data_IF_734551298667
#
_entry.id   IF_734551298667
#
_cell.length_a   1.000
_cell.length_b   1.000
_cell.length_c   1.000
_cell.angle_alpha   90.00
_cell.angle_beta   90.00
_cell.angle_gamma   90.00
#
_symmetry.space_group_name_H-M   'P 1'
#
loop_
_entity.id
_entity.type
_entity.pdbx_description
1 polymer ?
#
# COMPACT_ATOMS: atom_id res chain seq x y z
N UNK A 1 11.87 -24.42 23.92
CA UNK A 1 11.44 -23.85 23.23
C UNK A 1 10.07 -22.52 23.44
N UNK A 2 8.83 -23.50 23.65
CA UNK A 2 7.80 -22.36 23.64
C UNK A 2 7.68 -22.12 25.06
N UNK A 3 8.37 -21.89 25.92
CA UNK A 3 7.84 -20.91 27.15
C UNK A 3 9.14 -19.65 27.10
N UNK A 4 10.11 -19.98 26.06
CA UNK A 4 10.61 -18.83 25.82
C UNK A 4 10.13 -17.93 24.51
N UNK A 5 9.63 -18.61 24.08
CA UNK A 5 8.72 -18.23 22.73
C UNK A 5 7.75 -17.08 23.19
N UNK A 6 6.90 -17.48 24.48
CA UNK A 6 5.57 -17.23 24.94
C UNK A 6 6.44 -16.16 25.92
N UNK A 7 7.43 -15.77 26.53
CA UNK A 7 8.07 -14.64 27.29
C UNK A 7 8.04 -13.87 26.07
N UNK A 8 9.08 -14.05 25.01
CA UNK A 8 9.28 -13.18 24.02
C UNK A 8 7.77 -12.62 23.88
N UNK A 9 7.02 -13.19 23.31
CA UNK A 9 5.75 -13.12 22.69
C UNK A 9 5.09 -11.65 23.70
N UNK A 10 4.96 -11.96 25.06
CA UNK A 10 4.68 -11.12 26.09
C UNK A 10 5.27 -10.71 26.82
N UNK A 11 6.25 -10.02 26.29
CA UNK A 11 8.12 -8.89 26.44
C UNK A 11 7.20 -7.97 25.22
N UNK A 12 6.98 -8.65 24.10
CA UNK A 12 6.70 -7.64 23.16
C UNK A 12 5.23 -6.95 22.95
N UNK A 13 4.64 -7.18 23.54
CA UNK A 13 3.45 -6.53 24.23
C UNK A 13 3.74 -4.97 24.77
N UNK A 14 4.75 -5.26 26.02
CA UNK A 14 4.90 -3.90 26.41
C UNK A 14 5.82 -3.00 26.14
N UNK A 15 6.54 -2.95 24.65
CA UNK A 15 6.78 -1.89 23.62
C UNK A 15 5.47 -1.10 22.83
N UNK A 16 4.85 -2.41 22.36
CA UNK A 16 3.66 -2.36 21.50
C UNK A 16 3.07 -1.35 21.98
N UNK A 17 2.53 -1.55 23.41
CA UNK A 17 1.41 -0.67 24.27
C UNK A 17 2.09 0.65 24.35
N UNK A 18 3.06 1.11 24.53
CA UNK A 18 4.17 1.94 24.93
C UNK A 18 3.68 2.81 23.67
N UNK A 19 4.25 2.34 22.22
CA UNK A 19 4.29 2.88 21.19
C UNK A 19 2.94 3.49 20.47
N UNK A 20 1.93 2.40 20.93
CA UNK A 20 0.47 3.18 20.95
C UNK A 20 -0.44 4.05 21.54
N UNK A 21 0.70 3.68 22.92
CA UNK A 21 0.59 5.07 23.66
C UNK A 21 1.20 6.77 23.39
N UNK A 22 2.26 6.51 22.83
CA UNK A 22 3.21 7.41 22.48
C UNK A 22 2.59 8.46 21.14
N UNK A 23 2.22 7.53 20.72
CA UNK A 23 0.98 7.58 19.08
C UNK A 23 0.21 8.93 19.47
N UNK A 24 -0.95 8.42 21.02
CA UNK A 24 -1.97 9.48 20.78
C UNK A 24 -1.32 10.68 21.72
N UNK A 25 0.05 10.55 22.05
CA UNK A 25 0.24 11.81 23.29
C UNK A 25 0.73 12.76 22.18
N UNK A 26 1.48 12.03 21.52
CA UNK A 26 2.11 13.03 20.52
C UNK A 26 1.17 13.32 18.74
N UNK A 27 -0.06 12.90 18.92
CA UNK A 27 -1.20 13.28 18.14
C UNK A 27 -1.93 14.63 19.09
N UNK A 28 -1.84 14.53 20.41
CA UNK A 28 -2.61 15.50 20.93
C UNK A 28 -1.33 16.74 21.40
N UNK A 29 -0.03 16.34 21.47
CA UNK A 29 0.49 17.55 21.26
C UNK A 29 0.46 18.49 19.67
N UNK A 30 0.71 17.15 18.95
CA UNK A 30 0.59 18.18 17.04
C UNK A 30 -0.73 18.92 17.20
N UNK A 31 -1.58 18.16 17.80
CA UNK A 31 -3.29 18.92 17.45
C UNK A 31 -2.68 20.70 18.43
N UNK A 32 -2.58 20.74 19.96
CA UNK A 32 -2.11 21.47 20.45
C UNK A 32 -1.32 22.94 20.13
N UNK A 33 -0.29 22.35 18.78
CA UNK A 33 0.33 23.16 18.39
C UNK A 33 0.10 23.64 17.52
N UNK A 34 -0.61 22.87 16.38
CA UNK A 34 -1.91 23.33 15.29
C UNK A 34 -2.65 24.68 15.97
N UNK A 35 -3.19 24.29 16.81
CA UNK A 35 -3.98 25.17 17.22
C UNK A 35 -3.71 26.63 18.26
N UNK A 36 -1.97 26.55 18.41
CA UNK A 36 -1.72 27.48 18.96
C UNK A 36 -1.19 28.72 17.92
N UNK A 37 -0.46 27.86 17.02
CA UNK A 37 -0.41 28.61 15.12
C UNK A 37 -1.68 29.17 14.79
N UNK A 38 -2.54 28.59 14.83
CA UNK A 38 -3.85 29.26 14.46
C UNK A 38 -4.45 30.46 14.92
N UNK A 39 -4.70 29.92 16.87
CA UNK A 39 -4.69 31.41 17.65
C UNK A 39 -3.48 32.48 17.41
N UNK A 40 -2.63 32.55 17.12
CA UNK A 40 -1.23 33.23 17.15
C UNK A 40 -1.60 33.81 15.37
N UNK A 41 -2.03 33.98 14.57
CA UNK A 41 -2.73 33.94 12.91
C UNK A 41 -1.88 33.75 11.95
N UNK A 42 -0.98 33.02 12.35
CA UNK A 42 -0.09 32.31 11.61
C UNK A 42 1.17 32.02 12.11
N UNK A 43 2.06 30.97 11.07
CA UNK A 43 3.06 30.00 11.94
C UNK A 43 4.36 30.57 11.89
N UNK A 44 4.99 30.95 13.44
CA UNK A 44 6.82 31.33 12.66
C UNK A 44 7.31 30.22 12.76
N UNK A 45 8.87 30.41 11.82
CA UNK A 45 8.99 29.18 11.55
C UNK A 45 9.77 28.46 12.48
N UNK A 46 9.68 28.52 13.84
CA UNK A 46 10.12 27.63 15.11
C UNK A 46 8.83 26.91 15.50
N UNK A 47 7.13 27.28 15.09
CA UNK A 47 6.32 27.23 15.29
C UNK A 47 6.33 25.58 13.82
N UNK A 48 6.71 26.05 13.06
CA UNK A 48 6.25 25.05 11.36
C UNK A 48 7.27 24.19 11.49
N UNK A 49 8.66 24.43 12.21
CA UNK A 49 9.90 22.98 12.10
C UNK A 49 9.44 22.23 13.43
N UNK A 50 8.91 22.74 14.11
CA UNK A 50 8.40 21.78 15.42
C UNK A 50 7.21 20.89 14.97
N UNK A 51 6.03 21.42 14.30
CA UNK A 51 5.08 20.55 13.79
C UNK A 51 5.55 19.69 12.92
N UNK A 52 6.82 19.64 11.90
CA UNK A 52 7.21 18.97 10.93
C UNK A 52 8.49 17.85 11.79
N UNK A 53 9.27 18.29 12.66
CA UNK A 53 9.85 17.58 13.95
C UNK A 53 8.92 16.41 14.50
N UNK A 54 6.95 16.81 15.06
CA UNK A 54 6.37 16.36 15.23
C UNK A 54 5.72 15.04 14.42
N UNK A 55 5.44 15.38 13.31
CA UNK A 55 5.72 15.02 11.71
C UNK A 55 6.18 14.00 12.11
N UNK A 56 7.24 13.86 11.66
CA UNK A 56 8.22 13.11 11.40
C UNK A 56 8.65 12.24 12.66
N UNK A 57 8.69 12.27 14.02
CA UNK A 57 8.31 11.77 15.32
C UNK A 57 6.96 10.86 15.06
N UNK A 58 6.44 11.08 15.20
CA UNK A 58 5.01 10.44 14.41
C UNK A 58 5.28 9.66 13.09
N UNK A 59 5.82 9.45 12.33
CA UNK A 59 6.27 8.27 11.55
C UNK A 59 6.79 7.30 12.18
N UNK A 60 8.07 7.69 13.01
CA UNK A 60 9.07 6.87 13.30
C UNK A 60 7.70 6.51 13.95
N UNK A 61 7.60 6.62 15.16
CA UNK A 61 6.57 5.82 16.10
C UNK A 61 5.38 4.26 15.27
N UNK A 62 4.72 5.12 13.91
CA UNK A 62 4.02 4.12 13.14
C UNK A 62 5.29 3.15 12.61
N UNK A 63 6.31 3.11 12.17
CA UNK A 63 7.23 2.44 11.66
C UNK A 63 7.21 1.36 12.57
N UNK A 64 7.74 1.86 13.93
CA UNK A 64 8.05 1.00 15.10
C UNK A 64 6.82 0.18 15.71
N UNK A 65 5.48 0.34 15.43
CA UNK A 65 4.63 -0.38 15.52
C UNK A 65 4.15 -0.88 14.56
N UNK A 66 4.27 -1.23 12.98
CA UNK A 66 4.31 -2.42 12.39
C UNK A 66 5.40 -3.02 12.84
N UNK A 67 6.85 -2.76 12.98
CA UNK A 67 7.97 -3.72 12.82
C UNK A 67 7.52 -4.28 13.88
N UNK A 68 6.91 -4.02 15.17
CA UNK A 68 6.95 -5.12 16.39
C UNK A 68 5.79 -5.86 16.39
N UNK A 69 4.90 -5.26 15.03
CA UNK A 69 3.53 -5.91 14.86
C UNK A 69 4.15 -7.04 14.03
N UNK A 70 4.88 -7.20 13.35
CA UNK A 70 5.40 -8.23 12.37
C UNK A 70 5.86 -8.87 13.31
N UNK A 71 7.24 -8.53 13.92
CA UNK A 71 7.50 -9.74 14.74
C UNK A 71 6.88 -10.49 15.76
N UNK A 72 5.91 -10.06 16.18
CA UNK A 72 4.82 -10.49 17.01
C UNK A 72 4.19 -11.80 16.50
N UNK A 73 3.49 -10.96 15.35
CA UNK A 73 2.98 -11.91 14.34
C UNK A 73 4.41 -13.13 13.73
N UNK A 74 5.11 -13.36 13.63
CA UNK A 74 6.15 -13.93 13.28
C UNK A 74 6.18 -14.75 14.54
N UNK A 75 6.63 -14.35 15.73
CA UNK A 75 6.85 -14.99 17.08
C UNK A 75 5.40 -15.88 17.58
N UNK A 76 4.25 -14.92 17.01
CA UNK A 76 3.09 -16.27 17.42
C UNK A 76 2.98 -17.56 16.53
N UNK A 77 3.06 -17.27 15.15
CA UNK A 77 3.62 -18.01 14.31
C UNK A 77 4.76 -19.17 14.36
N UNK A 78 5.70 -19.27 14.91
CA UNK A 78 6.39 -20.32 15.57
C UNK A 78 5.68 -20.80 16.69
N UNK A 79 4.78 -19.96 17.46
CA UNK A 79 4.48 -20.37 19.15
C UNK A 79 3.94 -21.59 18.20
N UNK A 80 2.83 -21.39 17.37
CA UNK A 80 1.75 -22.64 16.87
C UNK A 80 2.23 -23.51 15.35
N UNK A 81 3.41 -23.50 15.26
CA UNK A 81 3.69 -24.36 14.23
C UNK A 81 4.26 -25.63 15.07
N UNK A 82 3.69 -26.22 14.10
CA UNK A 82 3.38 -27.92 14.79
C UNK A 82 2.25 -28.26 15.37
N UNK A 83 1.21 -27.27 15.62
CA UNK A 83 0.27 -27.55 16.66
C UNK A 83 -0.78 -27.83 15.67
N UNK A 84 -2.24 -27.77 16.32
CA UNK A 84 -3.45 -27.72 15.56
C UNK A 84 -3.63 -26.63 15.24
N UNK A 85 -3.21 -25.52 15.74
CA UNK A 85 -3.75 -23.81 15.42
C UNK A 85 -2.77 -23.63 13.80
N UNK A 86 -2.15 -24.41 13.51
CA UNK A 86 -1.39 -23.81 12.85
C UNK A 86 -2.10 -23.57 11.58
N UNK A 87 -2.69 -24.55 11.33
CA UNK A 87 -3.57 -24.85 10.02
C UNK A 87 -4.93 -23.85 9.93
N UNK A 88 -5.10 -23.57 11.25
CA UNK A 88 -6.59 -22.11 11.57
C UNK A 88 -5.86 -20.84 11.37
N UNK A 89 -4.76 -20.74 11.51
CA UNK A 89 -4.04 -19.26 11.57
C UNK A 89 -3.83 -19.48 10.47
N UNK A 90 -3.35 -20.15 9.83
CA UNK A 90 -2.98 -20.02 7.84
C UNK A 90 -4.66 -19.79 6.74
N UNK A 91 -5.78 -20.25 7.51
CA UNK A 91 -6.80 -20.40 6.92
C UNK A 91 -7.38 -19.37 7.04
N UNK A 92 -7.83 -18.69 8.49
CA UNK A 92 -7.78 -16.89 9.10
C UNK A 92 -7.20 -15.87 8.14
N UNK A 93 -5.71 -16.21 7.81
CA UNK A 93 -4.88 -15.24 7.83
C UNK A 93 -5.56 -14.92 5.74
N UNK A 94 -5.41 -16.35 5.11
CA UNK A 94 -5.86 -16.30 3.68
C UNK A 94 -6.98 -15.71 3.72
N UNK A 95 -8.20 -15.80 3.94
CA UNK A 95 -9.60 -15.14 4.41
C UNK A 95 -9.83 -13.86 4.35
N UNK A 96 -8.87 -13.27 5.67
CA UNK A 96 -8.86 -12.07 6.20
C UNK A 96 -8.25 -11.21 5.02
N UNK A 97 -6.69 -11.47 4.31
CA UNK A 97 -6.30 -10.96 3.20
C UNK A 97 -6.58 -10.81 2.11
N UNK A 98 -7.57 -12.09 1.55
CA UNK A 98 -8.09 -11.84 0.39
C UNK A 98 -9.37 -10.97 0.33
N UNK A 99 -10.26 -11.20 1.97
CA UNK A 99 -11.30 -9.96 1.76
C UNK A 99 -10.80 -8.37 1.41
N UNK A 100 -9.92 -8.32 2.46
CA UNK A 100 -9.16 -7.24 2.45
C UNK A 100 -8.69 -6.38 0.70
N UNK A 101 -8.26 -7.42 0.22
CA UNK A 101 -8.13 -7.08 -0.88
C UNK A 101 -8.56 -7.33 -1.97
N UNK A 102 -9.84 -7.68 -2.24
CA UNK A 102 -11.10 -7.69 -2.62
C UNK A 102 -11.67 -6.44 -2.72
N UNK A 103 -12.10 -6.28 -1.18
CA UNK A 103 -12.76 -5.01 -0.64
C UNK A 103 -11.89 -3.47 -1.08
N UNK A 104 -10.56 -3.45 -0.86
CA UNK A 104 -9.72 -2.41 -1.49
C UNK A 104 -9.76 -1.97 -2.80
N UNK A 105 -9.68 -3.45 -3.55
CA UNK A 105 -9.87 -3.64 -5.09
C UNK A 105 -11.11 -3.13 -5.58
N UNK A 106 -12.46 -3.51 -4.83
CA UNK A 106 -13.64 -2.44 -5.48
C UNK A 106 -13.41 -1.09 -4.97
N UNK A 107 -12.74 -0.94 -4.11
CA UNK A 107 -13.04 0.85 -3.94
C UNK A 107 -11.88 1.06 -4.58
N UNK A 108 -11.11 0.65 -4.90
CA UNK A 108 -10.02 1.74 -5.99
C UNK A 108 -10.34 1.45 -7.13
N UNK A 109 -11.08 0.26 -7.62
CA UNK A 109 -11.70 0.37 -9.09
C UNK A 109 -13.14 1.52 -9.39
N UNK A 110 -13.79 1.33 -8.15
CA UNK A 110 -14.89 2.38 -8.28
C UNK A 110 -14.35 3.69 -8.30
N UNK A 111 -13.69 4.32 -7.17
CA UNK A 111 -12.97 5.32 -7.63
C UNK A 111 -12.57 5.90 -8.65
N UNK A 112 -12.02 4.78 -9.38
CA UNK A 112 -11.26 5.12 -11.06
C UNK A 112 -12.68 5.51 -11.60
N UNK A 113 -13.40 4.39 -11.62
CA UNK A 113 -14.72 4.54 -12.72
C UNK A 113 -15.14 6.06 -12.48
N UNK A 114 -15.61 6.53 -10.77
CA UNK A 114 -15.98 7.68 -10.28
C UNK A 114 -14.88 9.05 -11.31
N UNK A 115 -13.78 8.80 -10.78
CA UNK A 115 -13.23 10.07 -12.03
C UNK A 115 -13.42 10.08 -13.25
N UNK A 116 -13.64 8.65 -14.04
CA UNK A 116 -14.11 8.80 -16.10
C UNK A 116 -14.67 9.64 -15.80
N UNK A 117 -15.80 9.49 -14.61
CA UNK A 117 -17.47 9.89 -14.90
C UNK A 117 -16.92 11.16 -15.19
N UNK A 118 -16.53 11.76 -13.87
CA UNK A 118 -16.07 13.44 -13.91
C UNK A 118 -15.00 14.12 -14.92
N UNK A 119 -14.32 13.20 -15.25
CA UNK A 119 -13.42 13.51 -16.56
C UNK A 119 -14.23 13.90 -17.61
N UNK A 120 -15.76 13.09 -18.29
CA UNK A 120 -16.43 13.30 -19.26
C UNK A 120 -17.12 14.08 -18.97
N UNK A 121 -18.01 14.16 -17.90
CA UNK A 121 -19.22 14.98 -17.51
C UNK A 121 -18.69 16.72 -17.53
N UNK A 122 -17.67 16.66 -17.12
CA UNK A 122 -16.81 18.55 -17.33
C UNK A 122 -17.75 19.40 -18.58
N UNK A 123 -18.26 20.29 -18.04
CA UNK A 123 -18.48 21.26 -18.36
C UNK A 123 -17.11 22.12 -19.17
N UNK A 124 -16.83 22.15 -20.28
CA UNK A 124 -15.16 22.55 -20.56
C UNK A 124 -15.61 23.94 -21.65
N UNK A 125 -17.09 24.59 -21.83
CA UNK A 125 -17.20 25.22 -22.93
C UNK A 125 -18.09 26.76 -22.26
N UNK A 126 -18.83 26.76 -21.63
CA UNK A 126 -19.49 27.67 -21.09
C UNK A 126 -19.13 28.14 -19.19
N UNK A 127 -19.09 29.41 -19.20
CA UNK A 127 -18.94 29.71 -18.00
C UNK A 127 -17.72 29.42 -17.31
N UNK A 128 -16.96 29.04 -18.04
CA UNK A 128 -15.64 28.00 -17.23
C UNK A 128 -14.50 29.19 -17.05
N UNK A 129 -13.99 29.72 -16.19
CA UNK A 129 -12.77 30.55 -15.76
C UNK A 129 -11.56 29.86 -16.44
N UNK A 130 -10.59 30.69 -16.57
CA UNK A 130 -9.51 30.39 -17.47
C UNK A 130 -8.91 29.44 -16.76
N UNK A 131 -8.46 29.70 -15.63
CA UNK A 131 -7.55 28.49 -14.91
C UNK A 131 -8.23 27.51 -14.72
N UNK A 132 -9.27 27.24 -14.59
CA UNK A 132 -10.05 25.59 -14.81
C UNK A 132 -10.22 24.95 -16.38
N UNK A 133 -9.74 23.86 -15.73
CA UNK A 133 -9.95 22.69 -17.07
C UNK A 133 -11.48 22.02 -17.47
N UNK A 134 -12.39 22.86 -16.38
CA UNK A 134 -13.94 22.34 -16.21
C UNK A 134 -14.73 22.58 -14.95
N UNK A 135 -15.50 22.48 -15.09
CA UNK A 135 -16.52 22.67 -13.72
C UNK A 135 -18.04 21.95 -14.00
N UNK A 136 -18.73 21.09 -12.53
CA UNK A 136 -19.03 19.69 -13.08
C UNK A 136 -20.62 20.21 -11.81
N UNK A 137 -21.57 20.24 -12.39
CA UNK A 137 -22.71 20.53 -10.96
C UNK A 137 -23.22 19.12 -10.89
N UNK A 138 -23.56 18.50 -9.54
CA UNK A 138 -23.99 17.27 -9.55
C UNK A 138 -24.75 17.33 -8.27
N UNK A 139 -25.61 15.61 -8.34
CA UNK A 139 -26.91 15.86 -6.98
C UNK A 139 -26.72 14.31 -7.09
N UNK A 140 -26.42 14.72 -5.24
CA UNK A 140 -26.39 12.84 -4.64
C UNK A 140 -27.13 12.90 -2.99
N UNK A 141 -27.73 12.18 -2.91
CA UNK A 141 -28.70 12.13 -1.19
C UNK A 141 -29.64 13.47 -1.10
N UNK A 142 -29.78 14.70 -2.40
CA UNK A 142 -30.73 15.49 -2.23
C UNK A 142 -30.07 16.46 -1.62
N UNK A 143 -28.67 16.38 -2.20
CA UNK A 143 -27.16 17.97 -1.77
C UNK A 143 -26.97 18.12 -3.65
N UNK A 144 -26.45 19.43 -3.62
CA UNK A 144 -25.76 19.76 -4.66
C UNK A 144 -24.87 19.72 -4.73
N UNK A 145 -23.71 19.73 -5.74
CA UNK A 145 -21.85 19.52 -5.51
C UNK A 145 -21.73 20.53 -6.73
N UNK A 146 -20.99 21.15 -6.55
CA UNK A 146 -20.15 22.15 -7.98
C UNK A 146 -18.89 21.90 -7.78
N UNK A 147 -18.13 21.32 -8.60
CA UNK A 147 -16.76 20.66 -9.04
C UNK A 147 -15.79 21.31 -9.96
N UNK A 148 -14.91 21.81 -9.72
CA UNK A 148 -14.21 22.45 -10.02
C UNK A 148 -12.76 22.06 -10.34
N UNK A 149 -12.25 21.20 -11.63
CA UNK A 149 -11.29 20.87 -12.14
C UNK A 149 -10.31 21.80 -12.52
N UNK A 150 -9.18 22.11 -11.85
CA UNK A 150 -8.17 23.57 -11.87
C UNK A 150 -7.35 22.33 -13.30
N UNK A 151 -6.44 23.40 -14.38
CA UNK A 151 -5.39 23.18 -15.42
C UNK A 151 -4.13 22.25 -14.35
N UNK A 152 -4.10 23.21 -13.74
CA UNK A 152 -2.70 23.36 -12.71
C UNK A 152 -2.73 23.24 -10.99
N UNK A 153 -1.83 23.57 -10.03
CA UNK A 153 -1.89 23.63 -8.91
C UNK A 153 -2.36 24.88 -8.84
N UNK A 154 -3.84 25.12 -7.61
CA UNK A 154 -4.59 26.44 -7.60
C UNK A 154 -3.21 27.58 -6.64
N UNK A 155 -3.56 28.65 -6.84
CA UNK A 155 -2.16 29.31 -6.32
C UNK A 155 -2.34 28.92 -4.59
N UNK A 156 -3.42 28.78 -3.94
CA UNK A 156 -3.20 28.34 -2.85
C UNK A 156 -4.08 26.70 -2.35
N UNK A 157 -3.44 26.12 -2.10
CA UNK A 157 -4.17 24.28 -1.96
C UNK A 157 -4.81 24.64 -0.25
N UNK A 158 -6.04 24.03 -0.10
CA UNK A 158 -6.99 23.96 0.87
C UNK A 158 -5.75 23.30 1.94
N UNK A 159 -6.00 23.63 3.35
CA UNK A 159 -4.91 22.55 4.40
C UNK A 159 -6.00 21.22 4.51
N UNK A 160 -7.45 21.29 4.13
CA UNK A 160 -7.85 20.32 4.25
C UNK A 160 -8.05 19.79 2.63
N UNK A 161 -7.27 18.78 2.04
CA UNK A 161 -7.38 17.87 1.08
C UNK A 161 -7.23 16.41 1.38
N UNK A 162 -8.57 15.95 0.77
CA UNK A 162 -8.79 14.71 0.64
C UNK A 162 -8.35 14.22 -0.40
N UNK A 163 -7.47 13.39 -0.44
CA UNK A 163 -6.82 12.52 -1.43
C UNK A 163 -6.45 11.31 -1.44
N UNK A 164 -7.73 10.14 -2.55
CA UNK A 164 -8.18 9.28 -2.71
C UNK A 164 -6.34 8.53 -3.06
N UNK A 165 -5.64 8.06 -2.04
CA UNK A 165 -4.83 7.50 -2.68
C UNK A 165 -4.50 5.75 -1.93
N UNK A 166 -5.24 5.99 -0.52
CA UNK A 166 -5.26 4.36 0.51
C UNK A 166 -6.14 3.60 -0.80
N UNK A 167 -7.00 3.47 -1.39
CA UNK A 167 -7.50 2.46 -2.02
C UNK A 167 -6.39 1.65 -3.02
N UNK A 168 -6.02 2.70 -3.35
CA UNK A 168 -4.69 2.16 -4.54
C UNK A 168 -3.72 1.28 -3.48
N UNK A 169 -3.50 2.60 -2.76
CA UNK A 169 -1.98 1.69 -1.54
C UNK A 169 -2.70 0.32 -0.91
N UNK A 170 -3.79 0.19 -0.18
CA UNK A 170 -4.36 -0.95 0.34
C UNK A 170 -4.51 -1.86 -0.60
N UNK A 171 -4.81 -2.07 -2.05
CA UNK A 171 -5.41 -2.83 -2.70
C UNK A 171 -3.96 -3.65 -2.94
N UNK A 172 -2.78 -2.45 -3.20
CA UNK A 172 -1.51 -2.76 -3.61
C UNK A 172 -1.04 -3.78 -2.33
N UNK A 173 -0.83 -3.26 -1.25
CA UNK A 173 -0.47 -3.53 0.10
C UNK A 173 -0.73 -5.43 0.29
N UNK A 174 -2.36 -5.11 0.38
CA UNK A 174 -2.77 -6.45 0.06
C UNK A 174 -2.32 -7.66 -0.54
N UNK A 175 -2.98 -7.46 -1.77
CA UNK A 175 -2.46 -8.17 -3.32
C UNK A 175 -0.93 -8.52 -3.04
N UNK A 176 0.31 -7.99 -2.45
CA UNK A 176 1.37 -8.20 -2.05
C UNK A 176 1.37 -9.33 -0.95
N UNK A 177 0.65 -8.71 0.12
CA UNK A 177 0.85 -9.75 1.24
C UNK A 177 -0.06 -10.89 0.89
N UNK A 178 -0.36 -11.29 -0.53
CA UNK A 178 -1.34 -12.37 -0.56
C UNK A 178 -0.57 -13.22 -1.69
N UNK A 179 0.70 -13.05 -1.87
CA UNK A 179 1.53 -13.12 -2.51
C UNK A 179 2.53 -14.33 -1.63
N UNK A 180 2.90 -13.47 -0.55
CA UNK A 180 3.57 -14.12 1.02
C UNK A 180 2.54 -15.26 1.49
N UNK A 181 1.36 -15.07 1.25
CA UNK A 181 0.43 -15.78 2.36
C UNK A 181 -0.05 -16.82 1.77
N UNK A 182 -0.51 -17.20 0.55
CA UNK A 182 -0.75 -18.04 -0.75
C UNK A 182 0.26 -18.99 -0.90
N UNK A 183 1.15 -17.82 -1.36
CA UNK A 183 2.45 -18.76 -2.37
C UNK A 183 3.78 -19.44 -1.55
N UNK A 184 4.35 -18.53 -0.14
CA UNK A 184 5.26 -18.73 -0.07
C UNK A 184 5.18 -19.36 1.59
N UNK A 185 4.31 -19.54 2.32
CA UNK A 185 4.03 -19.41 3.40
C UNK A 185 3.58 -21.12 3.44
N UNK A 186 3.14 -21.61 2.47
CA UNK A 186 2.74 -23.32 2.17
C UNK A 186 3.18 -23.21 0.18
N UNK A 187 4.91 -22.68 0.33
CA UNK A 187 5.57 -23.07 -0.61
C UNK A 187 5.27 -24.38 -1.68
N UNK A 188 5.03 -25.81 -0.70
CA UNK A 188 4.99 -26.71 -1.13
C UNK A 188 3.78 -27.18 -1.78
N UNK A 189 2.87 -26.55 -1.49
CA UNK A 189 1.69 -27.07 -2.00
C UNK A 189 1.21 -26.13 -3.40
N UNK A 190 1.38 -24.69 -3.56
CA UNK A 190 0.95 -23.80 -3.95
C UNK A 190 2.00 -23.27 -4.63
N UNK A 191 3.27 -23.00 -4.68
CA UNK A 191 4.26 -22.83 -5.54
C UNK A 191 5.23 -23.81 -6.20
N UNK A 192 5.36 -24.75 -5.46
CA UNK A 192 6.20 -26.10 -5.95
C UNK A 192 5.34 -27.61 -6.74
N UNK A 193 5.99 -27.62 -8.04
CA UNK A 193 5.82 -28.84 -8.45
C UNK A 193 6.48 -29.57 -8.59
N UNK A 194 6.88 -30.81 -7.86
CA UNK A 194 8.05 -31.92 -8.18
C UNK A 194 8.03 -32.56 -9.17
N UNK A 195 7.12 -32.41 -9.89
CA UNK A 195 6.85 -33.20 -11.35
C UNK A 195 7.65 -32.50 -12.76
N UNK A 196 7.66 -30.86 -12.54
CA UNK A 196 8.18 -29.83 -12.82
C UNK A 196 9.72 -29.40 -12.09
N UNK A 197 9.77 -29.88 -11.51
CA UNK A 197 11.24 -29.44 -10.94
C UNK A 197 10.72 -29.40 -9.14
N UNK A 198 12.20 -30.49 -8.78
CA UNK A 198 12.03 -30.49 -7.01
C UNK A 198 13.00 -29.51 -6.58
N UNK A 199 12.20 -28.30 -6.12
CA UNK A 199 13.15 -27.39 -5.74
C UNK A 199 12.36 -27.21 -4.34
N UNK A 200 13.57 -26.90 -3.13
CA UNK A 200 13.31 -26.84 -1.94
C UNK A 200 12.58 -25.26 -1.62
N UNK A 201 11.73 -25.47 -0.58
CA UNK A 201 10.85 -23.85 -0.07
C UNK A 201 11.56 -22.14 -0.64
N UNK A 202 13.24 -22.84 0.14
CA UNK A 202 13.41 -21.26 0.24
C UNK A 202 14.41 -20.82 -1.10
N UNK A 203 14.58 -22.35 -1.69
CA UNK A 203 14.96 -21.71 -3.13
C UNK A 203 13.56 -21.44 -3.98
N UNK A 204 12.82 -21.71 -4.41
CA UNK A 204 11.78 -21.52 -4.68
C UNK A 204 11.08 -19.71 -4.69
N UNK A 205 10.79 -19.78 -3.29
CA UNK A 205 10.85 -18.24 -2.79
C UNK A 205 11.76 -17.02 -3.55
N UNK A 206 13.05 -17.70 -2.71
CA UNK A 206 14.44 -16.68 -3.56
C UNK A 206 14.00 -16.70 -4.58
N UNK A 207 13.75 -17.69 -5.77
CA UNK A 207 13.29 -17.15 -7.30
C UNK A 207 12.82 -16.43 -7.54
N UNK A 208 11.43 -16.24 -6.43
CA UNK A 208 10.20 -15.54 -6.93
C UNK A 208 10.26 -13.85 -6.27
N UNK A 209 11.22 -14.04 -5.01
CA UNK A 209 11.05 -12.49 -4.81
C UNK A 209 12.79 -12.36 -5.77
N UNK A 210 13.79 -13.01 -5.96
CA UNK A 210 14.38 -12.09 -6.63
C UNK A 210 14.14 -12.15 -8.42
N UNK A 211 12.85 -12.64 -8.82
CA UNK A 211 12.29 -12.38 -10.14
C UNK A 211 11.56 -10.79 -10.05
N UNK A 212 10.79 -10.70 -8.58
CA UNK A 212 10.49 -9.16 -8.90
C UNK A 212 11.82 -8.16 -8.59
N UNK A 213 12.45 -8.12 -8.13
CA UNK A 213 13.77 -7.52 -8.10
C UNK A 213 14.33 -7.26 -9.99
N UNK A 214 14.59 -8.63 -10.32
CA UNK A 214 14.98 -8.35 -11.68
C UNK A 214 13.98 -7.79 -12.64
N UNK A 215 12.55 -8.01 -12.68
CA UNK A 215 11.90 -7.34 -13.42
C UNK A 215 11.29 -5.77 -12.88
N UNK A 216 11.89 -5.49 -11.81
CA UNK A 216 12.13 -4.07 -11.37
C UNK A 216 13.47 -3.42 -11.92
N UNK A 217 14.14 -4.24 -11.84
CA UNK A 217 15.51 -3.49 -12.44
C UNK A 217 15.92 -3.02 -14.42
N UNK A 218 15.04 -4.45 -14.29
CA UNK A 218 15.11 -4.19 -15.89
C UNK A 218 13.86 -3.32 -16.42
N UNK A 219 12.54 -3.31 -15.90
CA UNK A 219 12.09 -2.24 -16.03
C UNK A 219 12.10 -0.27 -15.93
N UNK A 220 13.12 -0.30 -14.89
CA UNK A 220 13.70 0.79 -14.54
C UNK A 220 14.73 0.81 -15.58
N UNK A 221 15.78 0.03 -15.94
CA UNK A 221 16.70 0.39 -17.19
C UNK A 221 16.38 0.64 -18.36
N UNK A 222 14.77 -0.31 -18.82
CA UNK A 222 13.93 0.00 -20.12
C UNK A 222 13.54 1.67 -19.84
N UNK A 223 13.19 2.03 -19.10
CA UNK A 223 12.25 3.53 -19.02
C UNK A 223 13.27 4.40 -18.91
N UNK A 224 14.92 3.88 -18.63
CA UNK A 224 15.89 4.84 -18.81
C UNK A 224 16.65 5.17 -20.41
N UNK A 225 15.88 4.26 -21.59
CA UNK A 225 16.94 4.15 -22.19
C UNK A 225 15.32 5.13 -23.36
N UNK A 226 16.19 5.50 -24.46
CA UNK A 226 14.91 5.97 -25.81
C UNK A 226 13.64 5.05 -26.24
N UNK A 227 13.54 4.26 -25.72
CA UNK A 227 12.26 3.55 -26.13
C UNK A 227 11.38 4.12 -25.39
N UNK A 228 11.53 4.68 -24.40
CA UNK A 228 10.47 5.46 -23.73
C UNK A 228 9.27 6.25 -24.69
N UNK A 229 10.48 7.05 -25.40
CA UNK A 229 9.84 7.90 -26.36
C UNK A 229 8.82 7.06 -27.62
N UNK A 230 9.22 5.77 -28.04
CA UNK A 230 8.43 4.91 -28.68
C UNK A 230 7.39 3.92 -28.22
N UNK A 231 6.04 4.16 -27.75
CA UNK A 231 5.35 3.56 -26.84
C UNK A 231 4.57 2.38 -27.46
N UNK A 232 4.87 2.47 -28.51
CA UNK A 232 4.74 0.16 -29.43
C UNK A 232 5.58 -0.28 -28.83
N UNK A 233 6.91 0.24 -29.61
CA UNK A 233 7.90 -0.67 -29.04
C UNK A 233 7.87 -0.99 -27.79
N UNK A 234 7.83 0.07 -26.73
CA UNK A 234 8.05 -0.32 -25.34
C UNK A 234 7.16 -0.79 -25.08
N UNK A 235 5.31 -1.02 -24.87
CA UNK A 235 4.63 -1.79 -24.98
C UNK A 235 5.05 -3.20 -25.40
N UNK A 236 4.89 -3.58 -26.51
CA UNK A 236 5.87 -4.98 -27.04
C UNK A 236 6.76 -5.50 -26.90
N UNK A 237 7.53 -4.62 -26.09
CA UNK A 237 9.12 -5.23 -25.44
C UNK A 237 8.72 -5.73 -23.98
N UNK A 238 7.53 -5.03 -23.38
CA UNK A 238 7.04 -5.09 -21.90
C UNK A 238 6.25 -6.29 -22.35
N UNK A 239 5.02 -6.82 -22.77
CA UNK A 239 4.83 -7.66 -23.34
C UNK A 239 5.05 -8.94 -23.22
N UNK A 240 6.44 -9.06 -24.48
CA UNK A 240 7.49 -10.22 -24.92
C UNK A 240 8.28 -10.54 -23.64
N UNK A 241 8.45 -9.85 -22.55
CA UNK A 241 9.27 -9.40 -20.78
C UNK A 241 8.01 -10.47 -20.30
N UNK A 242 7.32 -10.05 -20.35
CA UNK A 242 5.40 -10.45 -19.79
C UNK A 242 5.54 -12.02 -19.87
N UNK A 243 5.69 -12.19 -21.21
CA UNK A 243 5.59 -13.87 -21.66
C UNK A 243 6.78 -14.67 -21.77
N UNK A 244 8.13 -13.93 -21.50
CA UNK A 244 8.95 -14.66 -20.92
C UNK A 244 9.41 -14.70 -19.43
N UNK A 245 8.70 -14.11 -18.78
CA UNK A 245 8.75 -14.51 -17.34
C UNK A 245 7.78 -14.99 -17.38
N UNK A 246 6.65 -15.47 -17.63
CA UNK A 246 5.40 -16.61 -17.20
C UNK A 246 5.90 -17.92 -17.76
N UNK A 247 6.51 -18.27 -18.91
CA UNK A 247 6.89 -18.72 -19.79
C UNK A 247 7.97 -19.18 -18.60
N UNK A 248 8.90 -18.53 -18.42
CA UNK A 248 9.96 -19.13 -17.16
C UNK A 248 9.52 -19.73 -15.87
N UNK A 249 8.37 -18.85 -15.44
CA UNK A 249 7.50 -19.61 -13.88
C UNK A 249 7.30 -21.02 -14.42
N UNK A 250 6.15 -21.13 -15.76
CA UNK A 250 5.78 -22.66 -15.99
C UNK A 250 6.88 -23.54 -16.00
N UNK A 251 8.18 -23.53 -16.09
CA UNK A 251 9.30 -24.21 -16.62
C UNK A 251 9.72 -24.65 -14.63
N UNK A 252 9.63 -23.69 -14.03
CA UNK A 252 10.19 -23.96 -12.54
C UNK A 252 9.29 -23.95 -11.42
N UNK A 253 8.42 -23.29 -11.65
CA UNK A 253 6.80 -23.61 -10.39
C UNK A 253 5.50 -24.36 -10.54
N UNK A 254 4.61 -24.44 -10.22
CA UNK A 254 3.62 -25.72 -10.39
C UNK A 254 2.69 -25.26 -11.81
N UNK A 255 3.05 -23.98 -12.51
CA UNK A 255 2.21 -23.60 -14.20
C UNK A 255 1.73 -22.04 -13.27
#
# INVERSE_FOLDING_TARGET
MDTLLLFLFTLLLLPLAGLVRLTYKLAALQQSQHRKMEEAGGGDAGQEAMIEKLSYARGFLYFGIVLVSILMAAVFYLLIEGTVYEGHFREWLNITVRLLHITFGIAWIGTSFYFVFLENALNRTKNVRDELAGNLWAVHGGGFYYLEKYKLAPKAVPRELHWFKYEAYFTWISGFSLLFVVYYFNANAFLIDPSVRGLSPPAAIGIGVASLALGWLAYDRLCKTRMVHRPLLFALVGFLACCGFAYFYSQVFSG
#
